data_IF_384524358821
#
_entry.id   IF_384524358821
#
_cell.length_a   1.000
_cell.length_b   1.000
_cell.length_c   1.000
_cell.angle_alpha   90.00
_cell.angle_beta   90.00
_cell.angle_gamma   90.00
#
_symmetry.space_group_name_H-M   'P 1'
#
loop_
_entity.id
_entity.type
_entity.pdbx_description
1 polymer ?
#
# COMPACT_ATOMS: atom_id res chain seq x y z
N UNK A 1 33.33 52.59 1.94
CA UNK A 1 32.12 53.17 0.97
C UNK A 1 31.53 51.73 0.44
N UNK A 2 30.13 51.44 0.93
CA UNK A 2 29.60 50.54 0.14
C UNK A 2 28.41 50.72 -1.10
N UNK A 3 28.29 49.85 -1.68
CA UNK A 3 27.00 50.13 -2.17
C UNK A 3 25.92 48.93 -2.04
N UNK A 4 24.65 49.21 -1.55
CA UNK A 4 23.65 48.56 -0.88
C UNK A 4 23.27 48.04 -1.94
N UNK A 5 22.06 47.08 -2.01
CA UNK A 5 21.55 45.88 -3.19
C UNK A 5 20.49 46.96 -3.32
N UNK A 6 19.68 46.43 -4.41
CA UNK A 6 18.36 47.22 -5.09
C UNK A 6 17.34 46.21 -4.82
N UNK A 7 16.68 46.68 -4.13
CA UNK A 7 15.76 46.07 -3.86
C UNK A 7 14.27 46.43 -5.22
N UNK A 8 14.33 45.21 -5.87
CA UNK A 8 13.33 45.59 -7.14
C UNK A 8 11.70 45.25 -5.76
N UNK A 9 11.09 45.56 -5.80
CA UNK A 9 9.24 45.80 -5.06
C UNK A 9 8.09 45.47 -6.41
N UNK A 10 6.95 44.98 -5.90
CA UNK A 10 6.41 45.77 -6.51
C UNK A 10 5.61 44.44 -7.98
N UNK A 11 4.71 43.67 -7.04
CA UNK A 11 3.36 42.86 -8.44
C UNK A 11 2.85 42.62 -9.43
N UNK A 12 2.39 41.11 -9.50
CA UNK A 12 1.61 41.27 -9.68
C UNK A 12 0.95 40.05 -9.36
N UNK A 13 0.53 40.00 -8.47
CA UNK A 13 -0.95 38.81 -8.30
C UNK A 13 -1.51 38.29 -9.29
N UNK A 14 -1.32 36.92 -9.59
CA UNK A 14 -2.40 35.99 -10.20
C UNK A 14 -1.73 34.86 -9.44
N UNK A 15 -2.83 34.87 -8.79
CA UNK A 15 -3.14 33.52 -7.88
C UNK A 15 -4.91 33.79 -7.02
N UNK A 16 -5.60 32.78 -8.07
CA UNK A 16 -6.78 32.35 -7.55
C UNK A 16 -6.65 32.42 -6.10
N UNK A 17 -7.43 32.82 -5.18
CA UNK A 17 -7.60 32.71 -3.60
C UNK A 17 -7.66 30.87 -3.51
N UNK A 18 -6.75 30.71 -2.65
CA UNK A 18 -6.78 29.22 -2.46
C UNK A 18 -7.60 29.54 -1.09
N UNK A 19 -8.68 29.00 -1.20
CA UNK A 19 -9.98 28.56 -0.56
C UNK A 19 -10.85 27.80 -0.93
N UNK A 20 -10.61 26.67 -0.40
CA UNK A 20 -11.51 25.66 -0.84
C UNK A 20 -10.82 24.20 -0.80
N UNK A 21 -9.67 23.75 -0.29
CA UNK A 21 -9.30 22.26 -0.16
C UNK A 21 -10.72 21.71 -0.08
N UNK A 22 -11.09 20.70 -1.00
CA UNK A 22 -12.21 19.86 -0.23
C UNK A 22 -10.90 18.34 0.48
N UNK A 23 -10.87 18.80 1.51
CA UNK A 23 -9.75 17.50 1.93
C UNK A 23 -10.37 16.44 2.42
N UNK A 24 -11.61 16.08 1.89
CA UNK A 24 -12.05 14.51 2.09
C UNK A 24 -12.99 13.83 0.94
N UNK A 25 -12.43 12.65 0.75
CA UNK A 25 -12.79 12.43 -0.22
C UNK A 25 -14.41 12.00 -0.30
N UNK A 26 -14.66 12.35 0.50
CA UNK A 26 -16.45 11.86 0.58
C UNK A 26 -17.17 13.77 -0.16
N UNK A 27 -16.13 14.87 0.11
CA UNK A 27 -16.20 16.15 -0.32
C UNK A 27 -16.58 15.89 -2.16
N UNK A 28 -15.58 15.42 -2.83
CA UNK A 28 -14.89 14.79 -4.18
C UNK A 28 -16.49 13.75 -4.77
N UNK A 29 -16.79 12.63 -4.35
CA UNK A 29 -17.88 12.21 -4.52
C UNK A 29 -19.28 13.25 -4.47
N UNK A 30 -19.28 14.25 -3.81
CA UNK A 30 -20.48 15.33 -3.74
C UNK A 30 -20.42 16.38 -4.83
N UNK A 31 -19.66 16.12 -6.15
CA UNK A 31 -19.83 17.16 -6.92
C UNK A 31 -21.12 17.23 -7.67
N UNK A 32 -21.97 18.21 -7.33
CA UNK A 32 -23.18 18.73 -7.70
C UNK A 32 -23.15 19.00 -9.15
N UNK A 33 -22.31 19.12 -9.88
CA UNK A 33 -21.85 19.31 -11.20
C UNK A 33 -21.90 18.08 -12.04
N UNK A 34 -22.55 17.09 -11.96
CA UNK A 34 -23.16 16.62 -12.67
C UNK A 34 -24.18 17.09 -13.18
N UNK A 35 -24.55 17.72 -14.29
CA UNK A 35 -25.62 18.48 -14.95
C UNK A 35 -26.62 16.89 -15.30
N UNK A 36 -27.65 17.30 -14.24
CA UNK A 36 -28.92 16.08 -14.45
C UNK A 36 -29.20 16.64 -15.94
N UNK A 37 -28.48 15.44 -16.76
CA UNK A 37 -28.56 14.84 -17.94
C UNK A 37 -30.13 14.43 -17.92
N UNK A 38 -31.12 15.99 -18.50
CA UNK A 38 -32.63 15.97 -18.75
C UNK A 38 -32.11 14.86 -19.54
N UNK A 39 -32.93 13.48 -18.81
CA UNK A 39 -33.77 12.31 -19.51
C UNK A 39 -34.67 12.86 -20.51
N UNK A 40 -34.23 13.64 -22.10
CA UNK A 40 -35.63 13.98 -22.71
C UNK A 40 -36.46 12.78 -22.76
N UNK A 41 -36.49 11.97 -22.01
CA UNK A 41 -37.95 11.24 -21.72
C UNK A 41 -39.28 12.40 -22.49
N UNK A 42 -39.04 11.75 -24.17
CA UNK A 42 -40.32 12.21 -24.80
C UNK A 42 -41.38 11.96 -24.24
N UNK A 43 -41.91 12.88 -23.96
CA UNK A 43 -43.93 12.36 -23.44
C UNK A 43 -44.11 10.84 -23.43
N UNK A 44 -44.42 10.05 -22.91
CA UNK A 44 -45.09 8.86 -23.87
C UNK A 44 -46.60 9.30 -24.05
N UNK A 45 -46.60 9.29 -25.59
CA UNK A 45 -48.09 9.37 -25.92
C UNK A 45 -49.09 8.80 -25.49
N UNK A 46 -49.67 9.73 -24.29
CA UNK A 46 -50.80 9.40 -23.70
C UNK A 46 -52.00 10.18 -24.62
N UNK A 47 -51.85 10.77 -25.30
CA UNK A 47 -52.93 11.81 -25.57
C UNK A 47 -53.81 10.88 -26.91
N UNK A 48 -52.99 9.77 -27.49
CA UNK A 48 -54.00 9.07 -28.25
C UNK A 48 -54.94 8.07 -27.58
N UNK A 49 -54.95 7.49 -26.69
CA UNK A 49 -55.52 6.50 -25.54
C UNK A 49 -56.82 6.82 -25.20
N UNK A 50 -56.85 8.37 -24.59
CA UNK A 50 -58.13 8.58 -24.42
C UNK A 50 -59.36 8.94 -25.26
N UNK A 51 -58.88 9.39 -26.35
CA UNK A 51 -59.25 9.38 -28.06
C UNK A 51 -60.01 8.18 -28.58
N UNK A 52 -58.54 7.01 -28.65
CA UNK A 52 -59.01 6.19 -28.90
C UNK A 52 -60.11 5.00 -28.13
N UNK A 53 -59.96 5.25 -26.24
CA UNK A 53 -61.34 4.68 -25.93
C UNK A 53 -62.60 5.30 -25.40
N UNK A 54 -62.16 6.53 -25.72
CA UNK A 54 -63.86 7.89 -25.62
C UNK A 54 -64.46 7.13 -27.55
N UNK A 55 -63.47 6.70 -28.43
CA UNK A 55 -63.76 6.70 -29.64
C UNK A 55 -64.94 4.95 -29.40
N UNK A 56 -64.49 4.02 -29.03
CA UNK A 56 -64.48 2.48 -28.83
C UNK A 56 -66.05 2.58 -27.85
N UNK A 57 -65.77 3.30 -26.59
CA UNK A 57 -67.03 3.79 -26.00
C UNK A 57 -68.27 4.25 -26.17
N UNK A 58 -68.05 5.45 -26.83
CA UNK A 58 -69.22 6.66 -27.51
C UNK A 58 -69.12 6.12 -28.39
N UNK A 59 -69.01 5.33 -29.43
CA UNK A 59 -70.14 4.85 -30.79
C UNK A 59 -70.88 3.54 -30.14
N UNK A 60 -70.99 3.26 -28.87
CA UNK A 60 -71.94 2.49 -28.50
C UNK A 60 -72.89 3.32 -27.86
N UNK A 61 -73.09 4.88 -27.38
CA UNK A 61 -73.71 5.29 -27.17
C UNK A 61 -73.93 6.04 -27.81
N UNK A 62 -73.64 6.23 -29.18
CA UNK A 62 -74.90 6.59 -30.32
C UNK A 62 -75.73 5.49 -30.90
N UNK A 63 -75.05 4.63 -31.07
CA UNK A 63 -75.76 3.31 -31.99
C UNK A 63 -77.08 2.74 -31.01
N UNK A 64 -77.40 3.19 -29.86
CA UNK A 64 -78.51 2.30 -29.50
C UNK A 64 -79.92 3.40 -29.61
N UNK A 65 -79.77 4.24 -30.68
CA UNK A 65 -80.90 4.59 -31.57
C UNK A 65 -81.68 4.01 -32.35
N UNK A 66 -81.25 3.69 -33.50
CA UNK A 66 -81.38 2.66 -34.52
C UNK A 66 -81.65 1.66 -34.64
N UNK A 67 -82.45 0.86 -34.70
CA UNK A 67 -82.57 -0.75 -34.82
C UNK A 67 -82.72 -0.79 -35.93
N UNK A 68 -82.11 -1.91 -36.65
CA UNK A 68 -82.25 -3.20 -37.41
C UNK A 68 -81.17 -3.76 -38.19
N UNK A 69 -81.24 -5.30 -38.74
CA UNK A 69 -80.69 -6.14 -39.80
C UNK A 69 -78.98 -6.29 -39.28
N UNK A 70 -78.75 -7.91 -38.91
CA UNK A 70 -77.74 -8.56 -39.20
C UNK A 70 -76.54 -8.27 -40.42
N UNK A 71 -75.82 -8.24 -40.19
CA UNK A 71 -74.49 -8.95 -40.48
C UNK A 71 -73.72 -9.45 -40.17
N UNK A 72 -73.10 -10.17 -40.32
CA UNK A 72 -72.02 -10.99 -39.53
C UNK A 72 -70.94 -10.39 -39.84
N UNK A 73 -70.06 -9.44 -39.23
CA UNK A 73 -68.74 -9.26 -39.50
C UNK A 73 -67.99 -9.40 -38.12
N UNK A 74 -67.13 -10.14 -38.00
CA UNK A 74 -66.17 -10.42 -37.09
C UNK A 74 -65.54 -9.79 -36.56
N UNK A 75 -65.51 -9.91 -34.81
CA UNK A 75 -65.10 -9.88 -33.80
C UNK A 75 -65.46 -8.30 -33.35
N UNK A 76 -66.30 -7.57 -33.95
CA UNK A 76 -66.89 -5.92 -33.56
C UNK A 76 -67.25 -6.18 -31.92
N UNK A 77 -66.22 -6.95 -31.27
CA UNK A 77 -66.88 -6.47 -29.78
C UNK A 77 -66.62 -5.33 -29.28
N UNK A 78 -66.52 -4.33 -28.48
CA UNK A 78 -66.10 -3.18 -27.94
C UNK A 78 -64.66 -3.49 -26.64
N UNK A 79 -65.57 -4.49 -26.32
CA UNK A 79 -64.00 -5.31 -24.97
C UNK A 79 -62.71 -5.79 -26.00
N UNK A 80 -62.86 -6.65 -26.93
CA UNK A 80 -62.19 -6.94 -27.53
C UNK A 80 -61.20 -6.26 -28.65
N UNK A 81 -62.02 -4.96 -28.96
CA UNK A 81 -60.62 -3.91 -29.48
C UNK A 81 -60.26 -2.86 -28.62
N UNK A 82 -61.00 -2.69 -27.19
CA UNK A 82 -60.49 -2.32 -26.10
C UNK A 82 -59.21 -3.22 -25.53
N UNK A 83 -59.06 -4.52 -25.86
CA UNK A 83 -58.03 -5.54 -25.03
C UNK A 83 -57.08 -5.49 -26.00
N UNK A 84 -57.42 -4.97 -27.76
CA UNK A 84 -56.48 -5.27 -28.86
C UNK A 84 -55.61 -3.77 -28.42
N UNK A 85 -56.15 -2.87 -28.33
CA UNK A 85 -55.25 -1.11 -28.14
C UNK A 85 -54.73 -1.43 -26.96
N UNK A 86 -54.66 -1.70 -25.55
CA UNK A 86 -54.01 -2.14 -24.51
C UNK A 86 -52.90 -2.91 -24.72
N UNK A 87 -52.98 -4.07 -25.44
CA UNK A 87 -51.81 -4.66 -25.92
C UNK A 87 -51.55 -4.39 -26.72
N UNK A 88 -51.90 -3.35 -27.63
CA UNK A 88 -50.40 -2.78 -28.69
C UNK A 88 -49.78 -2.14 -27.65
N UNK A 89 -50.42 -1.31 -27.08
CA UNK A 89 -49.56 -0.31 -26.19
C UNK A 89 -48.69 -0.48 -25.37
N UNK A 90 -49.18 -1.80 -24.68
CA UNK A 90 -48.32 -2.41 -23.64
C UNK A 90 -47.25 -2.53 -24.57
N UNK A 91 -47.32 -3.29 -25.84
CA UNK A 91 -46.09 -3.73 -26.78
C UNK A 91 -45.02 -2.13 -27.07
N UNK A 92 -45.67 -1.55 -27.12
CA UNK A 92 -44.80 0.04 -27.92
C UNK A 92 -44.18 0.50 -27.05
N UNK A 93 -44.99 0.32 -26.08
CA UNK A 93 -44.08 0.98 -24.26
C UNK A 93 -42.82 -0.24 -23.83
N UNK A 94 -43.34 -1.40 -24.01
CA UNK A 94 -42.37 -2.10 -23.38
C UNK A 94 -41.17 -2.10 -24.83
N UNK A 95 -41.35 -2.21 -26.41
CA UNK A 95 -40.61 -1.78 -26.60
C UNK A 95 -39.36 -0.52 -26.70
N UNK A 96 -40.22 0.61 -26.66
CA UNK A 96 -39.35 1.91 -26.45
C UNK A 96 -38.84 1.72 -25.29
N UNK A 97 -39.73 0.75 -24.52
CA UNK A 97 -38.28 0.81 -22.92
C UNK A 97 -37.28 0.18 -23.20
N UNK A 98 -36.88 -0.92 -23.87
CA UNK A 98 -36.13 -1.72 -24.67
C UNK A 98 -35.21 -1.27 -25.28
N UNK A 99 -35.69 0.02 -26.14
CA UNK A 99 -34.50 0.58 -27.31
C UNK A 99 -34.02 1.48 -26.66
N UNK A 100 -34.43 2.30 -25.29
CA UNK A 100 -33.95 3.28 -24.38
C UNK A 100 -33.11 2.76 -23.58
N UNK A 101 -33.36 1.65 -23.51
CA UNK A 101 -32.68 0.79 -22.09
C UNK A 101 -30.90 0.77 -23.28
N UNK A 102 -31.27 0.24 -24.22
CA UNK A 102 -30.37 -0.38 -25.20
C UNK A 102 -29.08 0.75 -25.84
N UNK A 103 -29.67 2.16 -25.68
CA UNK A 103 -29.63 2.98 -26.43
C UNK A 103 -28.20 3.50 -25.14
N UNK A 104 -29.08 3.76 -23.66
CA UNK A 104 -28.30 4.03 -22.25
C UNK A 104 -27.08 3.19 -22.63
N UNK A 105 -27.26 2.26 -22.19
CA UNK A 105 -26.47 0.96 -22.27
C UNK A 105 -25.07 1.06 -22.94
N UNK A 106 -25.27 1.04 -24.60
CA UNK A 106 -24.28 1.24 -25.60
C UNK A 106 -23.74 3.15 -24.89
N UNK A 107 -24.45 4.00 -24.78
CA UNK A 107 -23.67 5.09 -24.50
C UNK A 107 -22.28 4.90 -23.06
N UNK A 108 -23.24 4.94 -22.19
CA UNK A 108 -22.19 4.18 -20.99
C UNK A 108 -21.02 3.01 -21.04
N UNK A 109 -21.73 2.26 -22.14
CA UNK A 109 -20.37 1.60 -22.74
C UNK A 109 -19.29 2.38 -23.30
N UNK A 110 -19.41 2.79 -24.05
CA UNK A 110 -18.84 4.38 -24.91
C UNK A 110 -18.46 4.93 -24.16
N UNK A 111 -18.43 5.78 -22.99
CA UNK A 111 -17.87 6.42 -22.05
C UNK A 111 -17.16 5.60 -21.04
N UNK A 112 -17.50 4.17 -20.99
CA UNK A 112 -16.25 3.16 -20.15
C UNK A 112 -15.25 3.25 -20.89
N UNK A 113 -15.27 3.08 -21.83
CA UNK A 113 -14.06 3.05 -22.78
C UNK A 113 -13.57 4.12 -23.17
N UNK A 114 -13.89 4.81 -23.03
CA UNK A 114 -13.03 6.59 -23.39
C UNK A 114 -12.79 6.77 -21.72
N UNK A 115 -13.20 6.41 -21.16
CA UNK A 115 -12.64 6.75 -19.52
C UNK A 115 -11.42 6.01 -19.31
N UNK A 116 -11.54 4.52 -19.76
CA UNK A 116 -10.45 3.45 -20.16
C UNK A 116 -9.19 3.81 -20.54
N UNK A 117 -9.50 4.42 -21.96
CA UNK A 117 -8.49 4.82 -22.94
C UNK A 117 -7.56 6.19 -22.52
N UNK A 118 -8.67 7.12 -21.58
CA UNK A 118 -8.10 8.43 -21.33
C UNK A 118 -7.22 8.11 -19.49
N UNK A 119 -7.69 7.23 -18.87
CA UNK A 119 -7.23 6.80 -17.31
C UNK A 119 -5.22 6.29 -18.19
N UNK A 120 -5.47 5.45 -19.22
CA UNK A 120 -4.61 4.65 -19.23
C UNK A 120 -3.07 5.64 -20.31
N UNK A 121 -3.85 6.48 -20.63
CA UNK A 121 -3.11 7.45 -21.32
C UNK A 121 -2.39 8.04 -20.75
N UNK A 122 -3.03 8.71 -19.62
CA UNK A 122 -2.67 9.58 -18.72
C UNK A 122 -1.71 8.77 -17.46
N UNK A 123 -1.41 7.71 -16.94
CA UNK A 123 -0.96 6.76 -16.37
C UNK A 123 0.56 6.70 -16.69
N UNK A 124 0.52 6.53 -18.02
CA UNK A 124 1.24 6.44 -19.00
C UNK A 124 2.34 7.74 -19.11
N UNK A 125 1.62 9.03 -19.28
CA UNK A 125 2.59 10.36 -19.10
C UNK A 125 2.93 10.66 -17.94
N UNK A 126 2.22 10.15 -16.79
CA UNK A 126 2.68 10.04 -15.55
C UNK A 126 3.88 9.36 -15.26
N UNK A 127 4.13 7.75 -15.83
CA UNK A 127 5.00 7.10 -16.21
C UNK A 127 6.30 7.85 -16.65
N UNK A 128 5.86 8.78 -17.96
CA UNK A 128 7.13 9.49 -18.41
C UNK A 128 7.94 9.94 -18.02
N UNK A 129 7.31 10.92 -17.24
CA UNK A 129 7.39 12.43 -16.56
C UNK A 129 8.24 11.59 -15.41
N UNK A 130 7.79 10.46 -14.65
CA UNK A 130 8.56 10.14 -13.58
C UNK A 130 9.73 9.99 -13.98
N UNK A 131 10.11 9.10 -15.46
CA UNK A 131 11.07 8.27 -15.85
C UNK A 131 12.13 9.44 -15.89
N UNK A 132 11.55 10.39 -16.41
CA UNK A 132 12.79 11.53 -17.23
C UNK A 132 12.75 12.70 -15.89
N UNK A 133 11.83 12.66 -14.67
CA UNK A 133 12.51 13.61 -13.64
C UNK A 133 13.55 12.71 -12.65
N UNK A 134 13.14 11.57 -12.08
CA UNK A 134 13.65 10.74 -11.00
C UNK A 134 14.82 9.96 -11.39
N UNK A 135 15.07 9.83 -12.96
CA UNK A 135 16.33 9.19 -13.23
C UNK A 135 17.75 10.31 -13.36
N UNK A 136 17.67 11.52 -13.84
CA UNK A 136 18.53 12.69 -13.32
C UNK A 136 18.71 13.36 -12.51
N UNK A 137 18.01 13.13 -11.04
CA UNK A 137 17.87 13.90 -10.06
C UNK A 137 18.64 12.66 -9.35
N UNK A 138 18.34 11.33 -8.86
CA UNK A 138 19.38 10.96 -8.59
C UNK A 138 20.86 10.80 -9.66
N UNK A 139 20.62 10.66 -10.71
CA UNK A 139 21.98 10.64 -11.39
C UNK A 139 22.57 12.03 -10.69
N UNK A 140 22.27 13.10 -10.72
CA UNK A 140 22.96 14.15 -10.03
C UNK A 140 23.33 14.75 -8.04
N UNK A 141 22.59 13.89 -7.64
CA UNK A 141 22.56 13.48 -6.27
C UNK A 141 23.82 12.14 -6.09
N UNK A 142 24.03 11.59 -7.04
CA UNK A 142 24.90 10.86 -6.74
C UNK A 142 26.24 11.13 -7.58
N UNK A 143 26.06 12.33 -8.47
CA UNK A 143 27.91 13.03 -8.50
C UNK A 143 28.06 14.23 -8.74
N UNK A 144 27.33 14.77 -7.60
CA UNK A 144 28.00 15.81 -6.37
C UNK A 144 28.96 15.79 -5.29
N UNK A 145 29.67 16.33 -5.97
CA UNK A 145 30.90 16.08 -4.60
C UNK A 145 30.15 16.81 -2.96
N UNK A 146 28.97 17.48 -2.61
CA UNK A 146 28.48 17.83 -2.06
C UNK A 146 27.50 17.15 -1.42
N UNK A 147 27.05 15.70 -1.70
CA UNK A 147 25.48 15.08 -1.42
C UNK A 147 26.31 13.64 -0.98
N UNK A 148 25.17 13.01 -0.80
CA UNK A 148 25.98 11.63 0.39
C UNK A 148 26.60 10.87 0.03
N UNK A 149 27.14 10.68 -1.11
CA UNK A 149 28.12 10.26 -1.43
C UNK A 149 29.35 10.55 -0.72
N UNK A 150 29.84 11.26 -0.11
CA UNK A 150 30.69 11.58 0.35
C UNK A 150 30.59 11.14 2.10
N UNK A 151 29.26 10.97 2.25
CA UNK A 151 29.09 10.77 3.29
C UNK A 151 29.09 9.49 3.79
N UNK A 152 28.93 8.13 2.27
CA UNK A 152 28.72 7.11 2.44
C UNK A 152 30.62 6.71 2.50
N UNK A 153 31.42 7.45 1.84
CA UNK A 153 32.74 7.40 1.83
C UNK A 153 33.76 7.51 3.13
N UNK A 154 32.75 8.88 4.01
CA UNK A 154 32.81 8.74 5.49
C UNK A 154 32.60 7.60 6.27
N UNK A 155 31.31 7.22 6.13
CA UNK A 155 31.23 6.34 7.08
C UNK A 155 31.74 5.01 6.71
N UNK A 156 32.10 4.46 5.79
CA UNK A 156 33.24 3.35 5.43
C UNK A 156 34.69 3.33 5.60
N UNK A 157 35.03 4.82 5.55
CA UNK A 157 36.39 4.84 5.73
C UNK A 157 36.40 4.61 7.48
N UNK A 158 35.25 5.16 8.16
CA UNK A 158 35.24 5.27 9.91
C UNK A 158 35.20 3.83 10.06
N UNK A 159 34.57 2.82 9.46
CA UNK A 159 34.12 1.25 9.79
C UNK A 159 35.96 0.82 9.14
N UNK A 160 36.11 1.03 8.38
CA UNK A 160 37.79 0.47 7.60
C UNK A 160 38.60 0.64 8.94
N UNK A 161 38.61 2.24 9.57
CA UNK A 161 39.42 2.46 10.99
C UNK A 161 39.33 1.23 11.49
N UNK A 162 37.96 1.62 12.16
CA UNK A 162 37.72 0.86 13.61
C UNK A 162 37.68 -0.90 13.32
N UNK A 163 37.45 -1.43 12.78
CA UNK A 163 38.38 -3.04 12.04
C UNK A 163 39.92 -3.07 12.01
N UNK A 164 40.24 -1.93 11.99
CA UNK A 164 41.87 -2.09 11.91
C UNK A 164 42.35 -2.01 13.67
N UNK A 165 41.62 -0.67 14.18
CA UNK A 165 42.25 -0.69 15.53
C UNK A 165 41.69 -2.24 16.48
N UNK A 166 40.24 -2.63 15.99
CA UNK A 166 40.00 -3.93 16.59
C UNK A 166 40.42 -4.92 16.20
N UNK A 167 41.74 -5.20 15.36
CA UNK A 167 43.04 -6.21 14.52
C UNK A 167 44.12 -6.18 15.18
N UNK A 168 44.33 -4.81 16.20
CA UNK A 168 45.09 -4.18 16.51
C UNK A 168 45.26 -5.21 18.01
N UNK A 169 43.87 -4.72 18.33
CA UNK A 169 43.01 -5.06 19.81
C UNK A 169 43.29 -6.59 19.84
N UNK A 170 42.87 -7.29 19.68
CA UNK A 170 43.30 -8.88 19.18
C UNK A 170 44.32 -9.06 18.63
N UNK A 171 45.53 -8.69 18.55
CA UNK A 171 46.61 -8.85 18.25
C UNK A 171 47.13 -9.25 19.75
N UNK A 172 47.00 -7.91 20.19
CA UNK A 172 47.76 -7.52 21.66
C UNK A 172 47.01 -8.43 22.51
N UNK A 173 45.72 -8.78 22.70
CA UNK A 173 45.23 -9.30 23.47
C UNK A 173 45.67 -10.72 23.27
N UNK A 174 46.04 -11.70 22.25
CA UNK A 174 46.39 -12.88 21.70
C UNK A 174 48.11 -12.64 22.30
N UNK A 175 48.67 -11.88 22.57
CA UNK A 175 50.19 -11.67 22.92
C UNK A 175 50.02 -11.66 24.97
N UNK A 176 49.06 -10.69 25.52
CA UNK A 176 48.94 -10.88 26.81
C UNK A 176 48.10 -12.38 27.07
N UNK A 177 47.38 -13.50 26.60
CA UNK A 177 46.84 -14.55 26.73
C UNK A 177 48.32 -15.36 26.52
N UNK A 178 48.83 -15.60 25.88
CA UNK A 178 50.12 -16.20 25.50
C UNK A 178 51.30 -16.31 26.97
N UNK A 179 51.14 -14.92 26.72
CA UNK A 179 52.44 -14.22 28.07
C UNK A 179 51.88 -14.95 29.60
N UNK A 180 50.47 -14.80 29.55
CA UNK A 180 49.39 -15.40 30.97
C UNK A 180 49.26 -17.27 30.65
N UNK A 181 49.61 -17.69 29.65
CA UNK A 181 49.56 -19.17 29.97
C UNK A 181 51.02 -19.81 30.00
N UNK A 182 51.96 -18.77 29.68
CA UNK A 182 53.77 -19.18 29.80
C UNK A 182 53.62 -18.97 31.86
N UNK A 183 53.19 -17.52 32.51
CA UNK A 183 53.75 -17.89 33.28
C UNK A 183 52.51 -18.62 34.53
N UNK A 184 51.24 -19.27 33.90
CA UNK A 184 50.76 -20.45 34.83
C UNK A 184 51.23 -21.63 34.54
N UNK A 185 52.12 -21.76 33.15
CA UNK A 185 52.83 -23.40 33.23
C UNK A 185 54.05 -23.02 34.10
N UNK A 186 54.43 -21.83 34.49
CA UNK A 186 55.74 -21.59 35.02
C UNK A 186 55.41 -21.52 36.74
N UNK A 187 54.08 -20.93 36.93
CA UNK A 187 53.61 -21.36 38.30
C UNK A 187 53.49 -23.02 38.30
N UNK A 188 52.92 -23.34 37.51
CA UNK A 188 52.61 -24.38 38.08
C UNK A 188 53.45 -25.63 37.92
N UNK A 189 54.95 -25.90 37.28
CA UNK A 189 55.64 -26.50 37.21
C UNK A 189 56.73 -25.59 39.26
N UNK A 190 56.40 -24.54 39.29
CA UNK A 190 56.79 -24.16 40.74
C UNK A 190 56.34 -24.71 42.01
N UNK A 191 55.07 -25.26 41.78
CA UNK A 191 54.17 -25.46 42.90
C UNK A 191 54.60 -27.04 42.76
N UNK A 192 54.61 -27.84 42.09
CA UNK A 192 54.90 -29.16 41.09
C UNK A 192 56.12 -29.43 41.72
N UNK A 193 57.40 -28.40 41.72
CA UNK A 193 58.44 -28.86 41.89
C UNK A 193 58.69 -28.41 43.88
N UNK A 194 58.18 -27.78 44.25
CA UNK A 194 57.86 -27.96 45.80
C UNK A 194 56.96 -28.87 46.42
N UNK A 195 56.27 -29.28 45.64
CA UNK A 195 55.51 -30.65 46.28
C UNK A 195 55.89 -31.81 45.88
N UNK A 196 57.15 -31.85 44.81
CA UNK A 196 57.98 -33.28 44.64
C UNK A 196 59.02 -33.03 45.26
N UNK A 197 59.70 -31.81 45.78
CA UNK A 197 61.17 -31.80 46.58
C UNK A 197 60.76 -32.24 47.87
N UNK A 198 59.97 -31.91 48.20
CA UNK A 198 60.01 -31.98 49.89
C UNK A 198 58.88 -33.26 50.07
N UNK A 199 60.20 -34.64 50.57
CA UNK A 199 59.91 -35.69 50.57
C UNK A 199 58.56 -35.81 51.35
N UNK A 200 57.51 -37.33 51.18
CA UNK A 200 56.89 -38.05 52.17
C UNK A 200 55.91 -37.20 52.45
N UNK A 201 54.81 -36.81 52.75
CA UNK A 201 53.90 -36.34 53.25
C UNK A 201 52.88 -36.06 52.86
N UNK A 202 52.28 -36.95 53.13
CA UNK A 202 50.51 -36.30 52.83
C UNK A 202 50.09 -35.35 52.25
N UNK A 203 49.71 -35.57 50.65
CA UNK A 203 49.16 -34.12 50.15
C UNK A 203 47.70 -33.77 51.15
N UNK A 204 47.82 -32.89 51.66
CA UNK A 204 46.67 -32.58 52.37
C UNK A 204 45.29 -32.70 51.89
N UNK A 205 44.73 -33.59 52.22
CA UNK A 205 43.15 -34.07 51.61
C UNK A 205 42.60 -33.01 51.22
N UNK A 206 42.54 -32.06 52.08
CA UNK A 206 41.38 -30.26 52.24
C UNK A 206 41.92 -29.61 50.56
N UNK A 207 43.04 -29.64 50.61
CA UNK A 207 43.81 -28.98 50.21
C UNK A 207 43.56 -29.33 48.34
N UNK A 208 43.37 -30.54 47.96
CA UNK A 208 42.62 -31.53 47.16
C UNK A 208 41.20 -31.39 46.91
N UNK A 209 40.40 -31.33 47.89
CA UNK A 209 39.06 -30.93 48.18
C UNK A 209 38.68 -29.74 47.44
N UNK A 210 39.67 -28.53 47.88
CA UNK A 210 39.59 -27.05 47.89
C UNK A 210 39.61 -26.72 46.40
N UNK A 211 40.77 -28.23 45.86
CA UNK A 211 40.82 -27.50 44.11
C UNK A 211 40.09 -27.77 43.21
N UNK A 212 39.29 -29.15 43.92
CA UNK A 212 38.07 -29.40 43.30
C UNK A 212 36.96 -28.83 43.04
N UNK A 213 36.63 -28.35 44.42
CA UNK A 213 35.54 -27.60 44.58
C UNK A 213 35.52 -25.94 43.94
N UNK A 214 36.82 -25.66 43.45
CA UNK A 214 37.20 -24.33 42.69
C UNK A 214 37.11 -24.53 40.74
N UNK A 215 37.80 -25.70 40.82
CA UNK A 215 37.78 -26.71 39.50
C UNK A 215 35.86 -26.37 39.02
N UNK A 216 35.24 -27.27 40.29
CA UNK A 216 33.60 -27.72 40.02
C UNK A 216 33.25 -26.21 39.63
N UNK A 217 33.08 -24.81 40.73
CA UNK A 217 32.77 -23.61 40.78
C UNK A 217 33.05 -23.39 39.11
N UNK A 218 34.21 -22.63 38.71
CA UNK A 218 35.22 -22.32 37.37
C UNK A 218 34.42 -23.08 35.97
N UNK A 219 33.96 -24.60 35.71
CA UNK A 219 33.38 -24.71 34.76
C UNK A 219 31.57 -24.77 35.07
N UNK A 220 31.29 -24.51 36.16
CA UNK A 220 29.87 -24.32 36.28
C UNK A 220 29.23 -22.50 35.85
N UNK A 221 30.23 -21.52 36.20
CA UNK A 221 30.55 -20.49 35.90
C UNK A 221 30.39 -20.25 34.16
N UNK A 222 31.57 -21.08 33.36
CA UNK A 222 31.52 -20.97 32.32
C UNK A 222 30.54 -21.96 31.99
N UNK A 223 29.82 -22.61 31.98
CA UNK A 223 28.38 -23.22 31.51
C UNK A 223 27.66 -22.31 31.81
N UNK A 224 27.27 -21.57 32.74
CA UNK A 224 26.39 -20.29 33.14
C UNK A 224 26.39 -19.28 31.95
N UNK A 225 27.83 -18.85 31.71
CA UNK A 225 28.45 -17.81 30.62
C UNK A 225 28.07 -18.37 29.41
N UNK A 226 28.30 -19.48 29.03
CA UNK A 226 27.92 -20.08 27.47
C UNK A 226 26.58 -20.17 27.28
N UNK A 227 25.60 -20.33 28.51
CA UNK A 227 24.09 -20.11 28.25
C UNK A 227 23.41 -19.31 27.96
N UNK A 228 24.11 -17.91 28.51
CA UNK A 228 23.43 -16.76 28.23
C UNK A 228 23.99 -16.41 27.15
N UNK A 229 25.15 -16.71 26.51
CA UNK A 229 25.50 -16.32 25.19
C UNK A 229 24.49 -16.96 23.79
N UNK A 230 23.93 -17.92 24.24
CA UNK A 230 23.23 -18.93 23.21
C UNK A 230 21.89 -18.23 23.84
N UNK A 231 21.38 -17.64 24.59
CA UNK A 231 20.09 -17.02 24.97
C UNK A 231 19.95 -15.81 24.13
N UNK A 232 21.50 -15.22 24.06
CA UNK A 232 21.28 -13.69 23.24
C UNK A 232 21.20 -14.13 22.16
N UNK A 233 21.90 -15.18 21.53
CA UNK A 233 22.08 -15.05 20.16
C UNK A 233 20.61 -16.09 19.58
N UNK A 234 20.09 -16.29 19.82
CA UNK A 234 18.64 -16.75 20.17
C UNK A 234 17.57 -15.50 19.95
N UNK A 235 17.65 -14.61 21.05
CA UNK A 235 16.79 -13.28 20.82
C UNK A 235 17.37 -12.30 19.23
N UNK A 236 18.76 -12.02 19.33
CA UNK A 236 19.45 -11.51 17.94
C UNK A 236 18.40 -11.98 16.61
N UNK A 237 18.48 -13.33 16.93
CA UNK A 237 17.90 -13.78 15.87
C UNK A 237 16.82 -13.48 15.48
N UNK A 238 16.04 -13.97 16.59
CA UNK A 238 14.65 -13.45 16.57
C UNK A 238 14.20 -11.76 16.29
N UNK A 239 15.00 -11.00 16.63
CA UNK A 239 14.95 -9.81 16.25
C UNK A 239 15.02 -9.50 15.13
N UNK A 240 16.39 -9.69 14.47
CA UNK A 240 16.68 -9.63 12.70
C UNK A 240 15.20 -10.06 11.81
N UNK A 241 14.69 -11.25 12.46
CA UNK A 241 13.56 -11.87 11.57
C UNK A 241 12.59 -11.36 11.72
N UNK A 242 12.17 -10.70 12.74
CA UNK A 242 11.07 -9.33 12.99
C UNK A 242 11.15 -8.25 12.07
N UNK A 243 12.46 -7.54 12.43
CA UNK A 243 12.75 -6.32 11.64
C UNK A 243 12.46 -6.92 10.49
N UNK A 244 13.24 -7.83 9.89
CA UNK A 244 13.05 -8.19 8.15
C UNK A 244 11.39 -8.63 8.06
N UNK A 245 10.53 -9.20 8.72
CA UNK A 245 9.40 -8.92 8.50
C UNK A 245 8.89 -7.91 8.58
N UNK A 246 9.19 -7.08 9.53
CA UNK A 246 8.62 -5.37 9.32
C UNK A 246 8.98 -4.64 8.17
N UNK A 247 9.81 -4.65 7.09
CA UNK A 247 10.42 -4.34 6.64
C UNK A 247 9.62 -4.50 5.55
N UNK A 248 9.62 -5.94 5.04
CA UNK A 248 8.59 -6.21 4.30
C UNK A 248 7.38 -5.61 3.75
N UNK A 249 7.00 -5.83 4.83
CA UNK A 249 5.55 -5.30 5.40
C UNK A 249 5.17 -3.82 4.74
N UNK A 250 6.22 -3.21 5.30
CA UNK A 250 6.15 -1.58 5.22
C UNK A 250 6.48 -1.84 3.86
N UNK A 251 7.68 -2.35 2.80
CA UNK A 251 7.15 -2.29 1.17
C UNK A 251 6.12 -3.08 0.78
N UNK A 252 4.96 -3.85 1.12
CA UNK A 252 3.46 -4.68 0.70
C UNK A 252 2.56 -3.14 1.10
N UNK A 253 2.59 -2.71 2.13
CA UNK A 253 1.70 -1.71 2.35
C UNK A 253 1.40 -0.26 1.62
N UNK A 254 2.70 -0.08 0.84
CA UNK A 254 2.40 1.12 0.38
C UNK A 254 1.87 0.99 -1.49
#
# INVERSE_FOLDING_TARGET
MAPEPHFFNSTSSIWPTEDACPSTLRARLRDDDTPATSSSVKPIPYQDIYQQVNDCLGRNLASQKRRKIVHVSESNDPATQLRESYARMGMALHNSAIENLVKAHAEVQSKMTSFAEKSSHTLAQSKDLYSNITYPLYATLCHSENHPRANVAVHLNGLKRDIAAAREEILRLEIDWDACCEAEAEAWKAINEELGGKGHGSIDKEAVKVAKEFKAEAEAIVAEKCQLIDELDMEIKAELKNQTLKMMQELFDE
#
